data_IF_639924254000
#
_entry.id   IF_639924254000
#
_cell.length_a   1.000
_cell.length_b   1.000
_cell.length_c   1.000
_cell.angle_alpha   90.00
_cell.angle_beta   90.00
_cell.angle_gamma   90.00
#
_symmetry.space_group_name_H-M   'P 1'
#
loop_
_entity.id
_entity.type
_entity.pdbx_description
1 polymer ?
#
# COMPACT_ATOMS: atom_id res chain seq x y z
N UNK A 1 75.27 -37.62 11.44
CA UNK A 1 74.08 -37.75 12.50
C UNK A 1 73.46 -36.26 12.23
N UNK A 2 74.13 -34.87 11.82
CA UNK A 2 73.54 -33.57 10.92
C UNK A 2 72.84 -33.71 9.86
N UNK A 3 72.59 -35.29 9.17
CA UNK A 3 72.36 -34.24 7.76
C UNK A 3 70.70 -34.47 7.75
N UNK A 4 70.28 -35.58 8.18
CA UNK A 4 68.82 -36.12 8.50
C UNK A 4 68.04 -34.97 9.45
N UNK A 5 68.80 -34.44 10.47
CA UNK A 5 67.99 -32.92 11.17
C UNK A 5 67.90 -31.93 10.22
N UNK A 6 68.64 -31.50 9.53
CA UNK A 6 68.61 -30.39 8.84
C UNK A 6 67.68 -30.30 7.60
N UNK A 7 67.37 -32.04 7.42
CA UNK A 7 66.34 -32.17 6.43
C UNK A 7 65.16 -32.10 6.91
N UNK A 8 64.74 -33.02 8.40
CA UNK A 8 63.08 -32.23 9.04
C UNK A 8 62.89 -31.30 9.41
N UNK A 9 64.02 -30.57 9.59
CA UNK A 9 63.47 -28.58 9.93
C UNK A 9 63.35 -28.05 8.77
N UNK A 10 64.08 -28.52 7.67
CA UNK A 10 63.53 -27.90 6.50
C UNK A 10 62.09 -27.74 5.87
N UNK A 11 62.12 -29.53 6.15
CA UNK A 11 60.56 -30.28 5.76
C UNK A 11 59.35 -29.48 6.80
N UNK A 12 59.59 -29.07 8.39
CA UNK A 12 58.81 -28.70 9.03
C UNK A 12 58.70 -27.36 8.89
N UNK A 13 59.15 -26.81 8.49
CA UNK A 13 59.30 -25.18 8.46
C UNK A 13 58.58 -24.50 7.06
N UNK A 14 58.50 -25.28 6.32
CA UNK A 14 57.92 -25.49 4.76
C UNK A 14 56.20 -25.99 4.83
N UNK A 15 56.20 -27.15 5.90
CA UNK A 15 55.02 -27.08 6.20
C UNK A 15 54.07 -25.76 6.86
N UNK A 16 54.71 -25.44 8.08
CA UNK A 16 54.95 -24.27 8.75
C UNK A 16 54.12 -23.22 7.76
N UNK A 17 55.05 -23.09 7.13
CA UNK A 17 55.02 -21.96 6.14
C UNK A 17 53.29 -21.77 5.40
N UNK A 18 53.16 -23.33 4.88
CA UNK A 18 51.61 -23.28 4.10
C UNK A 18 50.52 -23.06 5.08
N UNK A 19 50.58 -23.99 6.37
CA UNK A 19 49.90 -24.08 7.06
C UNK A 19 49.37 -22.38 7.38
N UNK A 20 50.11 -21.27 7.45
CA UNK A 20 50.07 -20.15 7.69
C UNK A 20 49.16 -19.52 7.01
N UNK A 21 49.72 -19.65 5.33
CA UNK A 21 49.19 -19.35 4.80
C UNK A 21 48.16 -19.70 3.96
N UNK A 22 47.64 -20.48 4.54
CA UNK A 22 46.35 -21.26 4.23
C UNK A 22 45.67 -20.94 5.60
N UNK A 23 45.73 -20.27 6.70
CA UNK A 23 44.90 -19.74 7.58
C UNK A 23 45.26 -18.44 7.27
N UNK A 24 46.12 -17.58 6.25
CA UNK A 24 45.53 -16.28 6.25
C UNK A 24 44.60 -16.08 5.00
N UNK A 25 44.45 -17.05 4.20
CA UNK A 25 43.90 -17.21 3.26
C UNK A 25 42.05 -17.53 3.66
N UNK A 26 42.13 -18.15 4.68
CA UNK A 26 40.52 -18.31 5.07
C UNK A 26 40.28 -17.45 6.13
N UNK A 27 41.06 -16.85 6.34
CA UNK A 27 40.75 -15.27 7.70
C UNK A 27 40.46 -14.26 6.48
N UNK A 28 40.89 -14.42 4.67
CA UNK A 28 40.68 -13.18 4.37
C UNK A 28 39.36 -13.67 3.35
N UNK A 29 39.20 -14.47 3.54
CA UNK A 29 37.46 -15.45 3.15
C UNK A 29 36.86 -14.80 3.89
N UNK A 30 36.66 -15.46 5.00
CA UNK A 30 36.15 -15.26 6.23
C UNK A 30 36.01 -13.51 6.80
N UNK A 31 36.80 -12.97 6.45
CA UNK A 31 36.48 -11.24 6.78
C UNK A 31 35.30 -11.10 5.01
N UNK A 32 35.56 -11.28 3.66
CA UNK A 32 35.06 -11.37 3.01
C UNK A 32 33.68 -11.92 2.83
N UNK A 33 33.23 -12.64 3.37
CA UNK A 33 31.84 -13.42 3.83
C UNK A 33 31.47 -12.46 4.82
N UNK A 34 31.58 -11.98 6.20
CA UNK A 34 31.16 -11.52 7.21
C UNK A 34 31.07 -9.80 6.08
N UNK A 35 31.90 -9.34 5.27
CA UNK A 35 31.35 -7.77 4.49
C UNK A 35 30.30 -8.09 3.89
N UNK A 36 30.62 -8.91 3.24
CA UNK A 36 29.52 -9.70 1.61
C UNK A 36 28.14 -9.61 3.07
N UNK A 37 28.00 -10.38 3.81
CA UNK A 37 26.94 -10.56 4.60
C UNK A 37 26.14 -9.23 5.53
N UNK A 38 27.52 -8.33 5.77
CA UNK A 38 26.97 -7.20 6.27
C UNK A 38 26.54 -5.89 4.98
N UNK A 39 27.00 -6.01 3.70
CA UNK A 39 26.40 -5.25 2.62
C UNK A 39 24.99 -5.70 2.20
N UNK A 40 24.80 -6.68 2.52
CA UNK A 40 23.68 -7.51 1.88
C UNK A 40 22.60 -7.38 3.38
N UNK A 41 22.63 -7.19 4.39
CA UNK A 41 22.12 -6.52 5.43
C UNK A 41 21.48 -5.46 5.70
N UNK A 42 22.60 -4.16 5.13
CA UNK A 42 21.92 -3.10 4.52
C UNK A 42 21.54 -2.79 3.53
N UNK A 43 21.37 -3.48 2.44
CA UNK A 43 20.55 -3.73 1.26
C UNK A 43 19.34 -4.14 1.66
N UNK A 44 19.33 -4.72 2.50
CA UNK A 44 17.89 -5.18 3.34
C UNK A 44 16.98 -4.34 3.85
N UNK A 45 17.65 -3.22 4.76
CA UNK A 45 17.37 -1.95 5.82
C UNK A 45 16.57 -0.81 4.97
N UNK A 46 16.80 -0.64 3.30
CA UNK A 46 16.37 0.55 3.31
C UNK A 46 15.09 0.34 3.16
N UNK A 47 14.17 0.54 4.30
CA UNK A 47 12.56 0.90 3.68
C UNK A 47 12.72 2.24 3.22
N UNK A 48 12.19 2.93 2.03
CA UNK A 48 12.16 4.01 1.58
C UNK A 48 11.72 4.90 2.63
N UNK A 49 12.13 5.70 3.04
CA UNK A 49 11.51 6.36 3.99
C UNK A 49 10.09 6.86 3.57
N UNK A 50 9.04 6.34 3.88
CA UNK A 50 7.98 6.73 3.79
C UNK A 50 7.46 8.10 3.77
N UNK A 51 7.42 9.16 3.38
CA UNK A 51 6.90 10.40 3.96
C UNK A 51 5.56 10.31 4.48
N UNK A 52 5.36 11.06 5.66
CA UNK A 52 4.05 11.14 5.78
C UNK A 52 3.22 12.01 5.80
N UNK A 53 2.53 11.91 4.80
CA UNK A 53 1.07 13.29 4.46
C UNK A 53 -0.01 13.57 5.43
N UNK A 54 -0.49 14.67 6.03
CA UNK A 54 -1.87 14.99 6.59
C UNK A 54 -2.37 15.10 5.69
N UNK A 55 -3.74 14.64 5.88
CA UNK A 55 -5.03 15.47 5.00
C UNK A 55 -5.93 14.95 6.00
N UNK A 56 -7.19 15.81 5.66
CA UNK A 56 -8.14 16.71 6.78
C UNK A 56 -9.37 15.16 6.45
N UNK A 57 -9.15 14.52 5.59
CA UNK A 57 -10.11 13.40 5.17
C UNK A 57 -9.76 12.02 4.57
N UNK A 58 -8.60 11.77 4.14
CA UNK A 58 -7.98 10.50 3.73
C UNK A 58 -6.84 10.17 5.29
N UNK A 59 -6.84 8.39 5.15
CA UNK A 59 -5.63 7.78 5.56
C UNK A 59 -5.36 6.39 4.98
N UNK A 60 -4.18 6.32 4.18
CA UNK A 60 -3.98 5.29 3.72
C UNK A 60 -2.60 5.21 2.98
N UNK A 61 -2.51 4.90 1.81
CA UNK A 61 -1.28 4.64 1.21
C UNK A 61 -1.54 5.32 -0.34
N UNK A 62 -0.33 6.02 -0.83
CA UNK A 62 -0.19 6.70 -1.83
C UNK A 62 1.05 6.16 -2.93
N UNK A 63 0.77 5.61 -3.80
CA UNK A 63 2.38 5.61 -5.09
C UNK A 63 1.95 6.50 -5.76
N UNK A 64 3.28 7.65 -6.08
CA UNK A 64 2.96 8.68 -6.81
C UNK A 64 3.86 8.78 -7.85
N UNK A 65 3.33 8.67 -9.55
CA UNK A 65 4.39 8.93 -10.69
C UNK A 65 5.77 9.78 -10.29
N UNK A 66 5.43 10.73 -9.42
CA UNK A 66 6.53 11.93 -8.73
C UNK A 66 7.85 11.44 -8.67
N UNK A 67 7.60 10.46 -8.13
CA UNK A 67 8.64 9.25 -7.05
C UNK A 67 9.12 8.55 -8.07
N UNK A 68 8.37 8.06 -9.32
CA UNK A 68 8.41 6.61 -9.43
C UNK A 68 8.63 6.58 -10.74
N UNK A 69 10.09 7.60 -11.54
CA UNK A 69 10.55 8.24 -12.20
C UNK A 69 9.38 8.22 -13.69
N UNK A 70 8.14 9.21 -12.70
CA UNK A 70 7.64 9.87 -14.05
C UNK A 70 6.28 8.64 -14.86
N UNK A 71 6.67 7.74 -14.34
CA UNK A 71 5.94 6.59 -15.19
C UNK A 71 4.23 6.53 -14.90
N UNK A 72 3.61 6.76 -15.72
CA UNK A 72 2.00 7.19 -15.43
C UNK A 72 1.73 5.54 -14.81
N UNK A 73 0.18 6.07 -14.19
CA UNK A 73 -0.12 4.45 -13.30
C UNK A 73 -1.12 4.33 -14.48
N UNK A 74 -1.43 2.78 -14.97
CA UNK A 74 -2.51 2.30 -16.11
C UNK A 74 -3.43 0.98 -15.34
N UNK A 75 -3.40 0.49 -14.19
CA UNK A 75 -3.86 -0.05 -13.30
C UNK A 75 -3.59 -0.28 -11.68
N UNK A 76 -4.72 -0.28 -10.40
CA UNK A 76 -4.40 -0.51 -9.53
C UNK A 76 -5.27 -1.69 -8.78
N UNK A 77 -5.00 -2.65 -8.18
CA UNK A 77 -6.01 -2.98 -7.08
C UNK A 77 -6.13 -3.41 -5.79
N UNK A 78 -6.98 -3.32 -5.29
CA UNK A 78 -7.20 -3.45 -3.63
C UNK A 78 -8.38 -4.58 -2.95
N UNK A 79 -7.73 -5.07 -2.39
CA UNK A 79 -9.28 -6.12 -1.46
C UNK A 79 -8.88 -4.97 0.04
N UNK A 80 -10.40 -5.14 0.60
CA UNK A 80 -10.82 -5.15 1.95
C UNK A 80 -11.59 -6.00 2.80
N UNK A 81 -12.02 -6.01 3.62
CA UNK A 81 -13.40 -6.32 4.66
C UNK A 81 -13.56 -5.37 4.74
N UNK A 82 -15.20 -4.89 4.55
CA UNK A 82 -16.06 -4.04 4.74
C UNK A 82 -16.13 -4.30 6.51
N UNK A 83 -15.87 -2.89 7.01
CA UNK A 83 -15.81 -3.29 8.22
C UNK A 83 -17.17 -2.89 9.20
N UNK A 84 -17.66 -3.50 10.65
CA UNK A 84 -18.45 -3.47 11.20
C UNK A 84 -18.77 -1.94 11.94
N UNK A 85 -19.66 -0.66 11.35
CA UNK A 85 -19.33 0.44 11.98
C UNK A 85 -19.86 0.56 13.24
N UNK A 86 -19.39 1.48 14.31
CA UNK A 86 -20.51 1.35 15.48
C UNK A 86 -21.19 2.32 15.43
N UNK A 87 -22.58 2.28 15.29
CA UNK A 87 -23.29 3.19 15.20
C UNK A 87 -24.21 3.43 16.49
N UNK A 88 -23.91 3.20 17.69
CA UNK A 88 -24.08 3.79 19.01
C UNK A 88 -23.73 5.06 19.91
N UNK A 89 -22.22 5.18 18.93
CA UNK A 89 -21.96 6.21 19.91
C UNK A 89 -21.73 7.42 19.17
N UNK A 90 -21.86 7.63 17.87
CA UNK A 90 -21.83 9.16 16.82
C UNK A 90 -22.48 8.68 15.34
N UNK A 91 -23.10 9.35 14.93
CA UNK A 91 -23.50 9.65 13.41
C UNK A 91 -21.83 10.14 13.13
N UNK A 92 -21.33 9.25 11.71
CA UNK A 92 -20.16 9.42 11.64
C UNK A 92 -20.22 8.73 9.91
N UNK A 93 -19.23 9.16 8.71
CA UNK A 93 -19.51 8.59 7.83
C UNK A 93 -18.00 8.05 7.43
N UNK A 94 -17.75 6.63 6.69
CA UNK A 94 -16.33 6.28 6.50
C UNK A 94 -16.62 5.73 5.18
N UNK A 95 -15.59 5.86 4.27
CA UNK A 95 -15.36 5.01 3.02
C UNK A 95 -14.20 4.27 2.89
N UNK A 96 -13.98 3.15 2.15
CA UNK A 96 -13.00 2.43 1.75
C UNK A 96 -12.57 2.10 0.28
N UNK A 97 -12.02 2.63 -0.53
CA UNK A 97 -11.77 2.63 -1.84
C UNK A 97 -10.40 2.64 -2.23
N UNK A 98 -10.34 2.24 -3.82
CA UNK A 98 -9.10 2.57 -4.44
C UNK A 98 -9.43 3.52 -5.66
N UNK A 99 -8.49 4.17 -5.87
CA UNK A 99 -8.26 5.74 -7.48
C UNK A 99 -6.92 5.44 -8.05
N UNK A 100 -7.67 6.21 -8.84
CA UNK A 100 -5.92 6.42 -10.03
C UNK A 100 -6.23 8.26 -9.88
N UNK A 101 -5.11 9.08 -9.43
CA UNK A 101 -5.39 10.44 -9.70
C UNK A 101 -6.00 11.17 -8.12
N UNK A 102 -5.76 12.34 -8.30
CA UNK A 102 -6.26 12.99 -6.95
C UNK A 102 -5.82 13.48 -6.22
N UNK A 103 -4.35 13.00 -5.47
CA UNK A 103 -3.28 13.22 -5.05
C UNK A 103 -2.97 14.87 -4.90
N UNK A 104 -2.55 15.37 -6.24
CA UNK A 104 -1.69 16.65 -6.91
C UNK A 104 -2.37 17.11 -7.64
N UNK A 105 -4.08 16.90 -8.29
CA UNK A 105 -4.74 17.22 -9.37
C UNK A 105 -6.27 17.26 -9.46
N UNK A 106 -6.73 17.33 -10.00
CA UNK A 106 -8.15 17.59 -9.99
C UNK A 106 -9.02 16.07 -10.42
N UNK A 107 -8.23 15.15 -11.27
CA UNK A 107 -8.86 14.11 -12.07
C UNK A 107 -8.45 12.46 -11.04
N UNK A 108 -9.74 12.06 -10.87
CA UNK A 108 -10.04 10.85 -10.01
C UNK A 108 -11.06 9.99 -10.53
N UNK A 109 -10.67 8.65 -10.61
CA UNK A 109 -11.36 8.05 -10.50
C UNK A 109 -10.88 6.82 -10.03
N UNK A 110 -12.19 6.28 -9.10
CA UNK A 110 -12.23 5.93 -7.91
C UNK A 110 -13.20 4.82 -7.23
N UNK A 111 -13.23 3.61 -6.86
CA UNK A 111 -14.39 2.50 -6.91
C UNK A 111 -14.29 2.21 -4.99
N UNK A 112 -15.19 1.98 -4.63
CA UNK A 112 -15.40 1.61 -2.98
C UNK A 112 -16.59 1.43 -2.71
N UNK A 113 -16.78 1.36 -0.85
CA UNK A 113 -17.49 1.11 -0.12
C UNK A 113 -18.03 2.27 0.60
N UNK A 114 -19.16 1.87 0.93
CA UNK A 114 -19.17 3.41 2.06
C UNK A 114 -19.99 2.91 3.43
N UNK A 115 -19.23 3.14 4.62
CA UNK A 115 -20.08 2.51 5.87
C UNK A 115 -20.29 3.53 6.57
N UNK A 116 -21.53 3.94 6.73
CA UNK A 116 -22.35 5.13 7.69
C UNK A 116 -22.65 4.76 8.72
N UNK A 117 -22.67 5.39 9.66
CA UNK A 117 -23.81 5.36 11.04
C UNK A 117 -24.08 6.55 11.35
N UNK A 118 -25.55 6.14 11.65
CA UNK A 118 -26.52 7.75 11.47
C UNK A 118 -28.05 6.82 12.23
N UNK A 119 -28.27 7.82 13.38
CA UNK A 119 -29.67 7.30 14.09
C UNK A 119 -29.51 6.30 14.42
N UNK A 120 -28.15 5.62 15.21
CA UNK A 120 -28.42 3.92 15.45
C UNK A 120 -28.21 3.06 14.36
N UNK A 121 -28.52 3.87 13.13
CA UNK A 121 -28.45 2.34 12.08
C UNK A 121 -27.44 2.64 11.30
N UNK A 122 -26.54 1.26 10.65
CA UNK A 122 -25.16 1.48 10.62
C UNK A 122 -26.18 1.08 8.79
N UNK A 123 -25.58 1.98 7.68
CA UNK A 123 -25.92 1.71 6.05
C UNK A 123 -24.52 1.37 5.67
N UNK A 124 -24.54 0.55 4.56
CA UNK A 124 -23.13 0.15 3.48
C UNK A 124 -24.01 -0.28 2.53
N UNK A 125 -23.24 0.51 1.28
CA UNK A 125 -23.21 0.82 -0.24
C UNK A 125 -22.22 0.60 -1.06
N UNK A 126 -22.34 0.20 -1.96
CA UNK A 126 -21.13 0.20 -3.03
C UNK A 126 -21.16 1.38 -4.00
N UNK A 127 -20.13 2.41 -4.70
CA UNK A 127 -19.83 3.46 -5.18
C UNK A 127 -18.83 3.68 -6.34
N UNK A 128 -18.83 4.06 -7.08
CA UNK A 128 -17.91 4.63 -8.17
C UNK A 128 -18.09 5.94 -8.18
N UNK A 129 -16.83 6.90 -8.53
CA UNK A 129 -16.75 8.45 -9.07
C UNK A 129 -15.82 8.67 -9.62
N UNK A 130 -15.91 9.77 -10.08
CA UNK A 130 -14.97 9.57 -11.91
C UNK A 130 -15.77 11.37 -11.39
N UNK A 131 -14.20 12.30 -11.01
CA UNK A 131 -14.60 13.69 -10.65
C UNK A 131 -14.44 14.13 -12.65
N UNK A 132 -14.88 15.45 -12.50
CA UNK A 132 -15.36 16.54 -11.29
C UNK A 132 -17.30 16.04 -10.98
N UNK A 133 -18.15 15.19 -11.62
CA UNK A 133 -18.81 14.28 -11.08
C UNK A 133 -19.16 14.02 -9.41
N UNK A 134 -20.27 13.87 -9.46
CA UNK A 134 -20.61 13.14 -7.85
C UNK A 134 -20.54 11.67 -8.18
N UNK A 135 -20.52 10.71 -6.82
CA UNK A 135 -20.49 9.65 -6.34
C UNK A 135 -21.98 8.85 -7.05
N UNK A 136 -21.68 7.54 -7.37
CA UNK A 136 -23.05 6.94 -7.96
C UNK A 136 -22.82 5.63 -7.40
N UNK A 137 -23.70 5.63 -6.41
CA UNK A 137 -24.14 3.71 -5.90
C UNK A 137 -24.46 3.35 -7.07
N UNK A 138 -24.23 1.90 -6.65
CA UNK A 138 -24.12 0.32 -7.53
C UNK A 138 -25.23 0.20 -6.48
N UNK A 139 -26.21 0.03 -7.77
CA UNK A 139 -27.57 -0.47 -6.91
C UNK A 139 -27.91 -1.62 -6.73
N UNK A 140 -27.47 -2.84 -7.31
CA UNK A 140 -26.98 -4.12 -7.74
C UNK A 140 -25.82 -4.78 -7.23
N UNK A 141 -25.24 -4.47 -6.15
CA UNK A 141 -24.35 -5.03 -5.75
C UNK A 141 -24.15 -4.65 -4.14
N UNK A 142 -24.84 -5.72 -3.27
CA UNK A 142 -25.40 -5.50 -1.84
C UNK A 142 -23.82 -5.55 -0.91
N UNK A 143 -23.93 -5.01 -0.08
CA UNK A 143 -22.87 -4.48 0.71
C UNK A 143 -23.08 -4.40 2.31
N UNK A 144 -22.62 -5.97 3.23
CA UNK A 144 -22.56 -6.09 4.27
C UNK A 144 -21.20 -5.79 5.20
N UNK A 145 -21.61 -5.26 6.74
CA UNK A 145 -20.00 -5.79 7.01
C UNK A 145 -19.89 -7.48 7.48
N UNK A 146 -18.36 -7.68 7.43
CA UNK A 146 -17.70 -8.91 7.38
C UNK A 146 -17.34 -9.54 5.50
N UNK A 147 -18.32 -8.66 5.15
CA UNK A 147 -18.04 -9.47 3.11
C UNK A 147 -16.49 -8.74 2.60
N UNK A 148 -16.26 -9.64 1.88
CA UNK A 148 -14.54 -9.48 1.47
C UNK A 148 -15.00 -8.81 0.04
N UNK A 149 -14.43 -7.72 -0.23
CA UNK A 149 -14.10 -6.76 -1.45
C UNK A 149 -13.19 -6.77 -2.15
N UNK A 150 -13.11 -6.76 -3.66
CA UNK A 150 -12.29 -6.79 -4.61
C UNK A 150 -12.19 -5.88 -5.28
N UNK A 151 -11.51 -4.73 -5.46
CA UNK A 151 -12.11 -3.97 -6.60
C UNK A 151 -10.46 -3.72 -7.50
N UNK A 152 -10.74 -3.47 -8.70
CA UNK A 152 -10.12 -2.76 -9.30
C UNK A 152 -10.35 -2.09 -10.62
N UNK A 153 -8.96 -0.80 -10.71
CA UNK A 153 -9.17 0.12 -12.02
C UNK A 153 -8.26 -0.08 -13.02
N UNK A 154 -8.51 -0.35 -14.19
CA UNK A 154 -7.45 -0.56 -15.42
C UNK A 154 -7.55 0.56 -16.68
N UNK A 155 -6.54 0.93 -17.01
CA UNK A 155 -6.62 1.23 -18.53
C UNK A 155 -6.58 0.26 -19.88
N UNK A 156 -7.40 0.33 -20.25
CA UNK A 156 -7.95 -0.97 -21.10
C UNK A 156 -7.96 -0.36 -22.82
N UNK A 157 -8.07 0.93 -22.60
CA UNK A 157 -7.19 1.59 -23.97
C UNK A 157 -6.94 3.09 -24.12
N UNK A 158 -5.58 3.26 -24.09
CA UNK A 158 -4.40 4.18 -24.29
C UNK A 158 -4.85 5.39 -24.86
N UNK A 159 -5.25 4.72 -26.62
CA UNK A 159 -5.85 5.55 -27.25
C UNK A 159 -7.24 6.38 -27.23
N UNK A 160 -7.81 5.83 -26.80
CA UNK A 160 -9.29 6.79 -26.22
C UNK A 160 -9.71 6.56 -24.84
N UNK A 161 -8.39 6.67 -24.34
CA UNK A 161 -8.35 6.63 -22.49
C UNK A 161 -9.31 5.52 -22.62
N UNK A 162 -10.05 4.81 -22.41
CA UNK A 162 -10.94 3.65 -21.90
C UNK A 162 -10.39 3.10 -20.61
N UNK A 163 -11.21 3.38 -19.52
CA UNK A 163 -11.44 3.02 -18.30
C UNK A 163 -12.06 1.55 -18.09
N UNK A 164 -11.66 0.43 -17.06
CA UNK A 164 -12.53 -0.44 -16.32
C UNK A 164 -12.40 0.02 -15.06
N UNK A 165 -13.40 -0.43 -14.35
CA UNK A 165 -13.97 0.01 -13.11
C UNK A 165 -14.57 -1.04 -12.41
N UNK A 166 -13.82 -2.27 -11.47
CA UNK A 166 -14.89 -3.21 -11.59
C UNK A 166 -14.51 -3.23 -10.08
N UNK A 167 -15.78 -3.79 -9.07
CA UNK A 167 -15.66 -4.27 -7.79
C UNK A 167 -16.74 -5.32 -7.60
N UNK A 168 -15.81 -6.77 -6.97
CA UNK A 168 -16.66 -7.78 -7.06
C UNK A 168 -16.84 -8.17 -5.37
N UNK A 169 -17.90 -8.03 -4.98
CA UNK A 169 -18.30 -8.81 -3.81
C UNK A 169 -18.07 -10.32 -3.32
N UNK A 170 -16.92 -11.05 -2.94
CA UNK A 170 -16.48 -12.59 -3.24
C UNK A 170 -17.10 -12.89 -2.26
N UNK A 171 -18.29 -12.59 -1.18
CA UNK A 171 -18.71 -13.15 -0.26
C UNK A 171 -20.14 -13.76 -0.63
N UNK A 172 -20.76 -12.99 -2.09
CA UNK A 172 -22.25 -13.14 -2.73
C UNK A 172 -22.24 -13.12 -3.69
N UNK A 173 -20.37 -13.00 -4.46
CA UNK A 173 -20.22 -13.25 -5.45
C UNK A 173 -21.00 -12.59 -6.81
N UNK A 174 -21.52 -11.15 -5.91
CA UNK A 174 -21.74 -10.35 -7.19
C UNK A 174 -20.50 -9.23 -7.07
N UNK A 175 -21.06 -8.82 -8.95
CA UNK A 175 -19.98 -8.41 -9.50
C UNK A 175 -20.54 -7.27 -10.06
N UNK A 176 -20.13 -5.94 -9.86
CA UNK A 176 -20.31 -4.41 -10.85
C UNK A 176 -18.83 -4.68 -12.07
N UNK A 177 -18.89 -4.17 -13.12
CA UNK A 177 -18.09 -3.47 -14.01
C UNK A 177 -18.65 -2.48 -15.14
N UNK A 178 -17.79 -1.87 -15.16
CA UNK A 178 -17.84 -0.31 -15.94
C UNK A 178 -16.71 0.17 -17.31
N UNK A 179 -16.98 0.60 -18.16
CA UNK A 179 -16.31 1.04 -19.02
C UNK A 179 -15.99 2.40 -19.49
N UNK A 180 -15.31 3.27 -18.95
CA UNK A 180 -15.49 4.90 -19.10
C UNK A 180 -14.16 5.14 -20.11
N UNK A 181 -14.81 6.62 -20.51
CA UNK A 181 -13.61 7.00 -21.31
C UNK A 181 -13.62 8.33 -20.12
N UNK A 182 -12.32 8.38 -20.02
CA UNK A 182 -12.22 9.45 -18.90
C UNK A 182 -10.32 10.04 -18.75
N UNK A 183 -10.11 11.12 -19.25
CA UNK A 183 -8.93 11.85 -19.33
C UNK A 183 -8.24 11.75 -18.15
N UNK A 184 -7.88 10.64 -17.16
CA UNK A 184 -6.77 10.86 -15.39
C UNK A 184 -5.49 10.84 -16.55
N UNK A 185 -4.88 11.99 -15.16
CA UNK A 185 -3.52 12.49 -15.18
C UNK A 185 -2.72 11.37 -14.81
N UNK A 186 -3.15 10.10 -14.35
CA UNK A 186 -2.30 8.97 -13.74
C UNK A 186 -1.15 9.25 -13.15
N UNK A 187 -1.52 10.51 -12.43
CA UNK A 187 -0.85 10.80 -11.29
C UNK A 187 0.25 9.93 -10.08
N UNK A 188 -0.91 9.40 -9.65
CA UNK A 188 -1.14 8.67 -8.27
C UNK A 188 -2.15 7.53 -7.96
N UNK A 189 -1.84 6.53 -7.70
CA UNK A 189 -2.83 5.48 -6.96
C UNK A 189 -2.65 5.04 -5.52
N UNK A 190 -4.15 5.13 -5.00
CA UNK A 190 -4.63 5.29 -3.49
C UNK A 190 -4.95 4.03 -2.99
N UNK A 191 -5.23 3.68 -2.27
CA UNK A 191 -5.86 2.84 -1.60
C UNK A 191 -6.16 3.62 0.21
N UNK A 192 -7.25 3.79 0.54
CA UNK A 192 -7.84 4.68 1.27
C UNK A 192 -8.86 4.46 2.05
N UNK A 193 -9.12 5.12 3.56
CA UNK A 193 -10.27 5.19 4.41
C UNK A 193 -10.44 6.80 4.48
N UNK A 194 -11.42 6.85 3.75
CA UNK A 194 -12.57 8.71 3.64
C UNK A 194 -12.93 8.23 4.71
N UNK A 195 -12.94 9.99 5.58
CA UNK A 195 -14.13 10.78 5.97
C UNK A 195 -14.65 11.37 5.00
N UNK A 196 -15.78 11.24 3.95
CA UNK A 196 -16.33 12.35 2.87
C UNK A 196 -16.53 13.44 3.19
N UNK A 197 -16.52 14.39 2.33
CA UNK A 197 -17.58 15.60 2.63
C UNK A 197 -18.84 15.60 2.36
N UNK A 198 -19.67 16.42 3.37
CA UNK A 198 -20.87 16.20 3.29
C UNK A 198 -21.96 17.79 3.14
N UNK A 199 -22.41 18.44 2.46
CA UNK A 199 -22.81 19.91 1.90
C UNK A 199 -21.47 20.55 1.87
N UNK A 200 -20.37 20.48 1.73
CA UNK A 200 -19.24 21.33 1.52
C UNK A 200 -18.59 21.20 2.86
N UNK A 201 -18.91 20.14 3.44
CA UNK A 201 -18.41 19.81 5.29
C UNK A 201 -17.64 18.90 5.77
N UNK A 202 -16.26 18.80 5.54
CA UNK A 202 -15.43 17.57 6.61
C UNK A 202 -16.61 16.60 7.84
N UNK A 203 -17.40 15.57 7.02
CA UNK A 203 -18.31 14.96 8.06
C UNK A 203 -17.26 13.74 9.54
N UNK A 204 -18.19 13.72 10.02
CA UNK A 204 -17.39 12.88 11.28
C UNK A 204 -17.04 11.86 10.96
N UNK A 205 -15.99 11.41 11.34
CA UNK A 205 -15.48 9.58 10.85
C UNK A 205 -16.12 9.04 11.35
N UNK A 206 -16.93 8.08 11.03
CA UNK A 206 -17.54 6.59 11.37
C UNK A 206 -16.53 5.74 12.45
N UNK A 207 -16.47 5.12 13.68
CA UNK A 207 -15.62 4.30 14.29
C UNK A 207 -15.96 2.95 13.12
N UNK A 208 -15.12 2.88 12.46
CA UNK A 208 -14.90 1.90 11.58
C UNK A 208 -13.74 0.32 12.32
N UNK A 209 -13.68 0.38 13.77
CA UNK A 209 -12.29 -0.32 14.29
C UNK A 209 -11.25 -0.45 13.35
N UNK A 210 -10.83 -1.18 13.02
CA UNK A 210 -9.54 -1.32 12.03
C UNK A 210 -10.05 -2.33 11.01
N UNK A 211 -9.48 -1.49 9.49
CA UNK A 211 -9.49 -2.21 8.33
C UNK A 211 -8.29 -2.79 7.89
N UNK A 212 -8.33 -3.46 7.59
CA UNK A 212 -6.86 -4.26 6.42
C UNK A 212 -7.06 -4.79 4.82
N UNK A 213 -6.52 -3.11 4.43
CA UNK A 213 -6.35 -3.30 2.93
C UNK A 213 -5.27 -4.36 2.65
N UNK A 214 -5.55 -5.67 2.09
CA UNK A 214 -4.91 -6.30 0.85
C UNK A 214 -4.80 -6.44 -0.38
N UNK A 215 -3.81 -7.24 -1.09
CA UNK A 215 -3.54 -7.75 -2.30
C UNK A 215 -3.81 -6.55 -3.08
N UNK A 216 -3.02 -5.43 -2.38
CA UNK A 216 -2.73 -3.89 -2.56
C UNK A 216 -1.55 -4.07 -3.98
N UNK A 217 -1.84 -4.14 -5.24
CA UNK A 217 -1.16 -4.00 -6.63
C UNK A 217 -1.32 -2.75 -7.04
N UNK A 218 -0.38 -2.34 -8.06
CA UNK A 218 -0.15 -1.26 -9.01
C UNK A 218 0.82 -1.58 -10.05
N UNK A 219 0.35 -0.90 -11.24
CA UNK A 219 0.87 -1.08 -12.81
C UNK A 219 1.09 0.75 -13.12
N UNK A 220 2.40 0.65 -12.96
CA UNK A 220 3.16 1.88 -13.51
C UNK A 220 4.04 1.21 -14.37
N UNK A 221 3.56 1.36 -16.11
CA UNK A 221 4.07 1.36 -17.45
C UNK A 221 4.71 -0.22 -17.00
N UNK A 222 3.89 -1.13 -17.27
CA UNK A 222 4.57 -2.71 -17.37
C UNK A 222 5.17 -3.36 -16.53
N UNK A 223 5.49 -1.85 -15.06
CA UNK A 223 5.87 -2.82 -13.82
C UNK A 223 4.54 -2.77 -12.81
N UNK A 224 4.23 -4.36 -12.76
CA UNK A 224 3.45 -4.33 -11.86
C UNK A 224 4.09 -4.98 -10.40
N UNK A 225 3.55 -4.59 -9.50
CA UNK A 225 3.96 -5.00 -8.32
C UNK A 225 2.83 -4.79 -6.90
N UNK A 226 3.37 -5.19 -5.77
CA UNK A 226 2.30 -4.65 -4.72
C UNK A 226 3.24 -3.20 -4.41
N UNK A 227 2.77 -2.64 -3.26
CA UNK A 227 2.73 -1.15 -2.78
C UNK A 227 4.18 -1.34 -2.66
N UNK A 228 4.98 -1.98 -1.98
CA UNK A 228 5.84 -1.91 -0.95
C UNK A 228 7.45 -2.05 -2.38
N UNK A 229 6.75 -2.26 -3.60
CA UNK A 229 7.97 -2.34 -4.77
C UNK A 229 8.10 -0.95 -5.15
N UNK A 230 7.59 -0.48 -4.82
CA UNK A 230 7.32 1.36 -5.38
C UNK A 230 7.74 3.05 -4.11
N UNK A 231 7.66 3.73 -4.56
CA UNK A 231 8.13 4.74 -3.34
C UNK A 231 6.71 5.05 -3.10
N UNK A 232 6.62 5.17 -1.79
CA UNK A 232 4.72 5.15 -1.26
C UNK A 232 4.95 6.39 -0.49
N UNK A 233 4.01 7.03 0.21
CA UNK A 233 3.51 7.55 0.97
C UNK A 233 2.43 7.30 2.30
N UNK A 234 2.81 7.18 3.53
CA UNK A 234 1.32 7.34 4.00
C UNK A 234 0.56 8.67 3.79
N UNK A 235 -0.74 8.47 4.16
CA UNK A 235 -1.67 9.49 4.45
C UNK A 235 -2.34 9.39 5.60
N UNK A 236 -2.13 9.92 6.33
CA UNK A 236 -2.75 10.25 7.92
C UNK A 236 -3.29 11.46 8.41
N UNK A 237 -4.83 10.70 8.62
CA UNK A 237 -6.19 11.58 8.66
C UNK A 237 -5.81 12.21 10.13
N UNK A 238 -6.29 13.77 10.09
CA UNK A 238 -6.02 14.85 11.03
C UNK A 238 -7.35 15.10 11.25
N UNK A 239 -7.68 16.57 12.25
CA UNK A 239 -8.79 17.37 12.19
C UNK A 239 -7.68 18.50 11.62
N UNK A 240 -8.22 19.64 12.02
CA UNK A 240 -7.46 21.12 11.83
C UNK A 240 -6.50 21.39 13.11
N UNK A 241 -6.79 20.76 14.28
CA UNK A 241 -6.28 21.22 14.83
C UNK A 241 -4.75 20.39 15.14
N UNK A 242 -4.53 19.56 14.05
CA UNK A 242 -3.96 18.37 13.76
C UNK A 242 -3.54 17.29 14.29
N UNK A 243 -4.61 16.53 15.47
CA UNK A 243 -4.99 15.62 16.50
C UNK A 243 -5.12 14.51 15.24
N UNK A 244 -4.40 13.40 15.14
CA UNK A 244 -4.20 12.09 14.55
C UNK A 244 -5.96 11.34 14.78
N UNK A 245 -6.79 11.37 13.67
CA UNK A 245 -7.84 10.60 13.60
C UNK A 245 -7.94 8.74 13.43
N UNK A 246 -7.05 8.47 12.49
CA UNK A 246 -6.26 7.54 12.28
C UNK A 246 -4.95 6.98 12.78
N UNK A 247 -4.52 5.62 12.64
CA UNK A 247 -3.10 4.95 12.99
C UNK A 247 -3.27 4.61 11.65
N UNK A 248 -2.42 3.74 10.90
CA UNK A 248 -1.74 3.33 9.29
C UNK A 248 -0.74 2.30 10.32
N UNK A 249 -0.69 1.09 9.69
CA UNK A 249 0.86 0.53 10.15
C UNK A 249 1.87 0.23 8.99
N UNK A 250 2.92 0.01 9.08
CA UNK A 250 3.90 -0.55 8.14
C UNK A 250 3.03 -1.69 7.01
N UNK A 251 3.94 -1.75 6.03
CA UNK A 251 3.15 -2.41 5.01
C UNK A 251 3.89 -4.36 5.67
N UNK A 252 2.98 -4.86 5.33
CA UNK A 252 3.42 -6.83 5.12
C UNK A 252 4.77 -6.73 4.96
N UNK A 253 5.39 -7.91 5.11
CA UNK A 253 6.27 -8.05 4.48
C UNK A 253 6.52 -8.57 3.16
N UNK A 254 5.46 -8.32 2.74
CA UNK A 254 5.13 -8.91 1.26
C UNK A 254 5.01 -7.47 0.61
N UNK A 255 4.75 -6.65 1.17
CA UNK A 255 5.03 -5.31 0.84
C UNK A 255 3.34 -4.53 0.35
N UNK A 256 2.54 -5.59 0.40
CA UNK A 256 0.86 -5.81 -0.29
C UNK A 256 -0.29 -5.99 0.62
N UNK A 257 0.07 -5.88 1.95
CA UNK A 257 -0.85 -5.28 2.44
C UNK A 257 -0.77 -4.44 3.85
N UNK A 258 -1.80 -3.78 4.61
CA UNK A 258 -1.52 -2.62 5.80
C UNK A 258 -3.04 -2.54 6.85
N UNK A 259 -2.94 -1.71 8.03
CA UNK A 259 -4.02 -1.69 8.35
C UNK A 259 -4.48 -0.16 8.63
N UNK A 260 -5.41 0.39 8.48
CA UNK A 260 -5.77 1.38 9.14
C UNK A 260 -6.95 1.22 10.22
N UNK A 261 -6.72 2.11 11.17
CA UNK A 261 -7.08 2.02 12.55
C UNK A 261 -7.48 3.40 12.96
N UNK A 262 -8.78 3.50 13.72
CA UNK A 262 -9.53 4.89 13.90
C UNK A 262 -9.30 4.63 15.47
N UNK A 263 -8.88 5.98 15.37
CA UNK A 263 -8.86 6.66 17.33
C UNK A 263 -9.93 7.07 17.64
N UNK A 264 -10.48 8.27 17.05
CA UNK A 264 -11.80 9.12 16.95
C UNK A 264 -11.95 9.86 16.12
N UNK A 265 -13.41 10.20 16.25
CA UNK A 265 -14.66 10.72 15.25
C UNK A 265 -13.62 12.37 14.61
N UNK A 266 -13.02 13.36 15.78
CA UNK A 266 -12.74 14.64 15.59
C UNK A 266 -11.50 14.50 16.20
#
# INVERSE_FOLDING_TARGET
MGDREIIIRHATNKIRKRFILLLAIWLVLLLFTLLFLSFLSESFSRDPESSTIRSLSWSGFIVTRAFNQKQPIDSIVGQWIVPQVNASTTNGYSSAWIGIGGQSDKTLIQVGTEHDASNQIATYYAWYEILPDFSITIPNLEINPGDTVLASISLINSTSNVWSIQLNNLANAQTFSKNIAYNSTQSSGEWIIERPTIRNQTSILANFGTLTFSNCFINLTNTVGPIGNFTSSKITMTNQQATQLTAISGLSSEGSSFNVTYIKSK
#
